data_IF_875714356911
#
_entry.id   IF_875714356911
#
_cell.length_a   1.000
_cell.length_b   1.000
_cell.length_c   1.000
_cell.angle_alpha   90.00
_cell.angle_beta   90.00
_cell.angle_gamma   90.00
#
_symmetry.space_group_name_H-M   'P 1'
#
loop_
_entity.id
_entity.type
_entity.pdbx_description
1 polymer ?
#
# COMPACT_ATOMS: atom_id res chain seq x y z
N UNK A 1 16.99 15.50 -30.66
CA UNK A 1 15.95 15.06 -29.35
C UNK A 1 16.04 13.14 -28.78
N UNK A 2 15.28 13.13 -29.95
CA UNK A 2 14.95 11.68 -30.01
C UNK A 2 16.34 11.17 -29.28
N UNK A 3 17.61 10.98 -30.37
CA UNK A 3 19.14 10.14 -29.97
C UNK A 3 18.71 9.98 -28.07
N UNK A 4 18.35 11.09 -27.82
CA UNK A 4 18.99 11.13 -26.10
C UNK A 4 17.71 10.64 -25.82
N UNK A 5 16.63 10.40 -25.94
CA UNK A 5 15.81 9.72 -25.95
C UNK A 5 15.91 8.02 -25.54
N UNK A 6 16.54 8.02 -27.04
CA UNK A 6 17.02 6.84 -26.74
C UNK A 6 18.01 5.61 -26.38
N UNK A 7 18.91 7.07 -25.80
CA UNK A 7 19.84 6.61 -25.24
C UNK A 7 19.87 6.32 -23.53
N UNK A 8 18.80 7.24 -23.15
CA UNK A 8 18.26 6.89 -21.82
C UNK A 8 17.41 5.90 -21.30
N UNK A 9 16.53 6.01 -22.75
CA UNK A 9 15.51 4.58 -22.19
C UNK A 9 16.30 3.07 -22.43
N UNK A 10 17.45 2.44 -23.65
CA UNK A 10 18.45 1.54 -23.41
C UNK A 10 18.85 1.53 -22.29
N UNK A 11 19.53 2.99 -21.57
CA UNK A 11 20.05 2.76 -20.30
C UNK A 11 19.67 2.56 -18.95
N UNK A 12 18.10 2.46 -19.03
CA UNK A 12 17.15 2.38 -18.25
C UNK A 12 16.62 1.25 -17.85
N UNK A 13 16.99 0.33 -19.60
CA UNK A 13 16.07 -1.02 -19.32
C UNK A 13 17.58 -2.24 -19.46
N UNK A 14 18.57 -1.77 -19.56
CA UNK A 14 19.92 -2.40 -18.89
C UNK A 14 19.99 -2.39 -17.27
N UNK A 15 19.79 -1.24 -17.01
CA UNK A 15 20.02 -1.48 -15.70
C UNK A 15 18.56 -2.20 -14.92
N UNK A 16 17.65 -2.01 -14.92
CA UNK A 16 16.79 -2.81 -14.36
C UNK A 16 16.73 -4.41 -15.29
N UNK A 17 17.12 -4.42 -16.58
CA UNK A 17 17.58 -6.36 -16.87
C UNK A 17 18.85 -6.56 -15.71
N UNK A 18 19.46 -5.72 -15.26
CA UNK A 18 21.19 -6.04 -14.44
C UNK A 18 20.13 -6.67 -13.15
N UNK A 19 19.28 -6.24 -12.12
CA UNK A 19 18.92 -6.50 -11.83
C UNK A 19 17.69 -7.13 -11.42
N UNK A 20 16.87 -7.05 -11.90
CA UNK A 20 15.88 -8.22 -12.38
C UNK A 20 17.18 -9.82 -12.46
N UNK A 21 18.23 -9.76 -12.92
CA UNK A 21 18.89 -10.55 -12.93
C UNK A 21 19.47 -11.11 -12.04
N UNK A 22 20.13 -10.45 -11.41
CA UNK A 22 20.65 -9.97 -9.52
C UNK A 22 19.41 -10.67 -9.00
N UNK A 23 18.23 -10.91 -8.98
CA UNK A 23 17.60 -11.68 -7.95
C UNK A 23 16.63 -12.52 -8.52
N UNK A 24 16.81 -13.19 -10.01
CA UNK A 24 16.68 -14.21 -10.36
C UNK A 24 15.37 -14.14 -10.69
N UNK A 25 15.15 -12.98 -11.78
CA UNK A 25 13.49 -12.74 -11.44
C UNK A 25 13.57 -12.37 -13.39
N UNK A 26 12.11 -12.88 -13.80
CA UNK A 26 11.94 -12.00 -14.88
C UNK A 26 11.85 -10.44 -14.97
N UNK A 27 11.98 -9.95 -16.07
CA UNK A 27 12.26 -8.16 -15.91
C UNK A 27 11.00 -7.57 -15.80
N UNK A 28 9.70 -8.25 -16.10
CA UNK A 28 8.70 -7.88 -16.01
C UNK A 28 8.33 -7.93 -14.33
N UNK A 29 8.62 -9.03 -13.73
CA UNK A 29 8.05 -9.51 -12.55
C UNK A 29 9.18 -8.36 -11.68
N UNK A 30 10.06 -7.83 -11.86
CA UNK A 30 11.04 -6.92 -11.09
C UNK A 30 10.76 -5.69 -11.49
N UNK A 31 9.78 -5.07 -12.16
CA UNK A 31 9.19 -3.87 -12.86
C UNK A 31 7.88 -3.79 -11.84
N UNK A 32 7.11 -4.58 -12.04
CA UNK A 32 6.33 -5.21 -10.97
C UNK A 32 6.20 -4.35 -9.87
N UNK A 33 7.29 -5.18 -9.12
CA UNK A 33 7.71 -5.34 -7.36
C UNK A 33 8.33 -3.68 -7.38
N UNK A 34 8.99 -3.36 -8.17
CA UNK A 34 9.66 -2.10 -8.33
C UNK A 34 8.22 -1.00 -7.87
N UNK A 35 7.22 -1.37 -9.07
CA UNK A 35 6.38 -0.29 -9.19
C UNK A 35 5.20 -0.29 -7.67
N UNK A 36 5.54 -1.67 -7.05
CA UNK A 36 4.64 -1.60 -5.87
C UNK A 36 5.28 -1.14 -4.84
N UNK A 37 6.45 -1.30 -4.64
CA UNK A 37 7.77 -0.32 -3.71
C UNK A 37 7.50 0.66 -3.96
N UNK A 38 7.28 1.41 -5.36
CA UNK A 38 7.13 2.60 -5.13
C UNK A 38 6.00 3.01 -4.32
N UNK A 39 5.03 2.52 -5.40
CA UNK A 39 3.13 3.16 -4.65
C UNK A 39 3.01 2.79 -3.17
N UNK A 40 3.60 2.14 -2.26
CA UNK A 40 3.97 1.76 -0.99
C UNK A 40 4.36 2.68 -0.21
N UNK A 41 5.65 3.39 -0.91
CA UNK A 41 6.60 4.27 -0.16
C UNK A 41 5.62 6.00 -0.55
N UNK A 42 4.87 6.04 -1.34
CA UNK A 42 4.06 6.83 -1.54
C UNK A 42 2.83 6.67 -0.81
N UNK A 43 2.08 5.63 -0.16
CA UNK A 43 1.39 5.58 0.79
C UNK A 43 1.79 5.85 1.95
N UNK A 44 3.47 5.56 2.35
CA UNK A 44 3.49 5.58 3.56
C UNK A 44 4.04 7.30 3.62
N UNK A 45 4.70 7.85 3.08
CA UNK A 45 4.41 9.00 2.94
C UNK A 45 3.10 10.07 2.77
N UNK A 46 1.83 9.69 2.37
CA UNK A 46 0.82 10.22 2.71
C UNK A 46 0.41 9.75 3.93
N UNK A 47 0.64 8.36 4.97
CA UNK A 47 -0.08 8.34 5.61
C UNK A 47 1.11 9.15 6.79
N UNK A 48 1.96 9.20 6.88
CA UNK A 48 2.72 10.03 7.90
C UNK A 48 2.69 11.70 7.32
N UNK A 49 2.29 12.39 6.66
CA UNK A 49 1.71 13.33 6.13
C UNK A 49 0.14 14.23 6.82
N UNK A 50 -0.81 12.93 6.61
CA UNK A 50 -2.14 13.13 6.96
C UNK A 50 -2.44 12.48 7.93
N UNK A 51 -1.68 11.27 8.31
CA UNK A 51 -2.26 10.40 9.25
C UNK A 51 -3.46 9.62 8.59
N UNK A 52 -3.86 8.67 9.18
CA UNK A 52 -5.21 8.04 9.22
C UNK A 52 -5.56 7.34 10.32
N UNK A 53 -7.02 7.12 10.00
CA UNK A 53 -7.99 6.52 10.82
C UNK A 53 -8.53 5.29 10.45
N UNK A 54 -9.25 4.63 11.22
CA UNK A 54 -9.89 3.01 11.10
C UNK A 54 -11.26 3.88 10.47
N UNK A 55 -11.75 3.17 9.43
CA UNK A 55 -13.39 3.22 8.85
C UNK A 55 -14.10 1.94 10.32
N UNK A 56 -14.45 1.70 11.11
CA UNK A 56 -14.90 1.08 11.50
C UNK A 56 -16.50 0.66 10.76
N UNK A 57 -17.15 1.45 10.37
CA UNK A 57 -18.37 0.72 9.44
C UNK A 57 -18.35 0.51 8.31
N UNK A 58 -16.83 0.13 7.78
CA UNK A 58 -16.50 -0.87 6.62
C UNK A 58 -15.76 -1.76 6.72
N UNK A 59 -16.23 -2.38 8.10
CA UNK A 59 -15.52 -3.66 8.77
C UNK A 59 -15.81 -4.63 7.96
N UNK A 60 -15.41 -5.82 7.01
CA UNK A 60 -15.38 -6.84 6.45
C UNK A 60 -14.95 -7.94 7.09
N UNK A 61 -16.01 -8.70 7.35
CA UNK A 61 -15.24 -10.52 7.87
C UNK A 61 -14.73 -10.70 6.62
N UNK A 62 -13.32 -11.86 6.71
CA UNK A 62 -12.47 -12.17 6.12
C UNK A 62 -12.02 -13.45 6.69
N UNK A 63 -11.83 -13.72 7.92
CA UNK A 63 -12.32 -15.21 8.21
C UNK A 63 -12.56 -15.59 9.73
N UNK A 64 -12.90 -16.69 10.05
CA UNK A 64 -13.98 -17.18 10.67
C UNK A 64 -14.09 -15.75 12.14
N UNK A 65 -13.03 -15.20 12.87
CA UNK A 65 -13.32 -14.09 13.69
C UNK A 65 -12.36 -13.29 13.48
N UNK A 66 -11.79 -12.97 12.28
CA UNK A 66 -10.83 -11.54 12.10
C UNK A 66 -11.80 -10.40 11.08
N UNK A 67 -11.59 -9.65 11.18
CA UNK A 67 -13.02 -8.20 10.04
C UNK A 67 -11.00 -7.49 9.67
N UNK A 68 -11.64 -7.46 8.51
CA UNK A 68 -10.66 -6.15 7.84
C UNK A 68 -11.12 -5.11 7.65
N UNK A 69 -10.45 -4.31 8.23
CA UNK A 69 -10.98 -2.92 8.60
C UNK A 69 -9.88 -1.86 7.58
N UNK A 70 -10.76 -1.54 7.03
CA UNK A 70 -9.77 -0.06 5.75
C UNK A 70 -9.73 1.48 6.89
N UNK A 71 -8.05 1.42 6.68
CA UNK A 71 -7.70 2.95 6.87
C UNK A 71 -7.79 3.71 5.77
N UNK A 72 -8.45 5.10 6.18
CA UNK A 72 -8.53 6.33 5.40
C UNK A 72 -7.96 7.30 6.07
N UNK A 73 -7.01 7.99 5.37
CA UNK A 73 -6.48 9.43 5.91
C UNK A 73 -7.58 11.19 5.82
N UNK A 74 -6.74 11.52 6.42
CA UNK A 74 -7.92 12.46 6.20
C UNK A 74 -7.96 13.14 4.94
N UNK A 75 -7.33 12.86 3.95
CA UNK A 75 -7.95 13.17 2.48
C UNK A 75 -8.85 12.11 2.05
N UNK A 76 -9.27 11.33 2.97
CA UNK A 76 -9.94 10.18 2.22
C UNK A 76 -9.68 9.37 1.17
N UNK A 77 -8.20 9.15 0.86
CA UNK A 77 -7.59 8.36 0.65
C UNK A 77 -7.18 7.12 1.36
N UNK A 78 -7.80 5.51 0.70
CA UNK A 78 -7.77 4.82 1.15
C UNK A 78 -6.17 4.03 1.43
N UNK A 79 -5.65 4.10 2.48
CA UNK A 79 -3.96 3.70 2.75
C UNK A 79 -3.59 2.60 2.85
N UNK A 80 -5.00 1.45 3.13
CA UNK A 80 -4.93 -0.09 4.04
C UNK A 80 -5.92 -0.84 4.41
N UNK A 81 -5.27 -1.94 4.73
CA UNK A 81 -6.34 -2.47 5.61
C UNK A 81 -5.50 -3.28 7.28
N UNK A 82 -6.34 -3.38 8.40
CA UNK A 82 -5.84 -3.60 9.68
C UNK A 82 -6.82 -4.91 9.99
N UNK A 83 -5.94 -5.80 9.87
CA UNK A 83 -6.73 -7.19 10.17
C UNK A 83 -6.86 -7.25 12.27
N UNK A 84 -8.19 -7.03 12.83
CA UNK A 84 -8.46 -7.13 13.84
C UNK A 84 -9.85 -8.70 14.16
N UNK A 85 -9.55 -9.21 15.38
CA UNK A 85 -10.28 -10.16 15.88
C UNK A 85 -10.85 -9.41 16.33
N UNK A 86 -12.55 -9.95 16.13
CA UNK A 86 -13.59 -9.38 16.38
C UNK A 86 -13.64 -8.59 18.13
N UNK A 87 -13.24 -9.45 19.13
CA UNK A 87 -13.57 -9.27 20.28
C UNK A 87 -12.84 -7.80 20.64
N UNK A 88 -11.65 -7.31 19.71
CA UNK A 88 -10.90 -6.22 19.81
C UNK A 88 -11.84 -5.14 18.52
N UNK A 89 -12.36 -5.58 17.82
CA UNK A 89 -13.27 -4.64 17.00
C UNK A 89 -14.24 -4.10 17.69
N UNK A 90 -15.49 -5.18 18.91
CA UNK A 90 -16.06 -4.16 19.60
C UNK A 90 -15.86 -3.52 20.73
N UNK A 91 -14.20 -3.94 21.72
CA UNK A 91 -14.09 -2.95 22.39
C UNK A 91 -13.95 -1.81 21.81
N UNK A 92 -13.28 -1.36 20.26
CA UNK A 92 -13.15 -0.21 19.54
C UNK A 92 -14.24 0.83 18.97
N UNK A 93 -15.38 0.14 18.64
CA UNK A 93 -16.99 0.12 18.20
C UNK A 93 -17.27 0.84 20.09
N UNK A 94 -17.26 0.46 20.87
CA UNK A 94 -17.83 1.23 22.05
C UNK A 94 -17.29 2.08 22.52
N UNK A 95 -15.58 1.76 22.20
CA UNK A 95 -15.03 3.61 22.73
C UNK A 95 -15.46 4.61 21.21
N UNK A 96 -15.69 4.72 20.13
CA UNK A 96 -15.61 5.58 19.38
C UNK A 96 -17.42 5.93 19.45
N UNK A 97 -18.38 5.72 20.30
CA UNK A 97 -19.69 5.98 20.67
C UNK A 97 -19.58 6.70 21.75
N UNK A 98 -18.55 6.58 23.24
CA UNK A 98 -18.01 7.39 23.87
C UNK A 98 -17.51 8.34 23.65
N UNK A 99 -17.17 9.01 22.37
CA UNK A 99 -16.37 10.21 21.98
C UNK A 99 -17.12 10.87 20.86
N UNK A 100 -18.55 10.77 20.92
CA UNK A 100 -19.55 11.23 20.06
C UNK A 100 -20.23 12.21 21.09
#
# INVERSE_FOLDING_TARGET
MQRKLTKRNKNWLSDMLKKANRNHMYLNDWLSIKGNLSDAKMIDRHVARYGVSLVLEKAELVFSEYYSIPQISSKGKICGYVLKHKSKLDELLVREKETQ
#
